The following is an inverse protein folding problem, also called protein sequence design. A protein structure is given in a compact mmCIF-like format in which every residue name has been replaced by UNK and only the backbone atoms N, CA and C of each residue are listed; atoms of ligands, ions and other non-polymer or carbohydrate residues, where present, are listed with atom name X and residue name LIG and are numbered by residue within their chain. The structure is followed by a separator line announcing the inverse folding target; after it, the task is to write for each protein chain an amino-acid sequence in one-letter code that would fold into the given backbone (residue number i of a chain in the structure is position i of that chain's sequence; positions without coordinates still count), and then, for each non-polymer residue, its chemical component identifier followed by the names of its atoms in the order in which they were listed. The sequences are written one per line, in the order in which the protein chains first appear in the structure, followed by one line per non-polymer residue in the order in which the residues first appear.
data_IF_982375779957
#
_entry.id   IF_982375779957
#
_cell.length_a   1.000
_cell.length_b   1.000
_cell.length_c   1.000
_cell.angle_alpha   90.00
_cell.angle_beta   90.00
_cell.angle_gamma   90.00
#
_symmetry.space_group_name_H-M   'P 1'
#
loop_
_entity.id
_entity.type
_entity.pdbx_description
1 polymer ?
#
# COMPACT_ATOMS: atom_id res chain seq x y z
N UNK A 1 0.28 -52.82 1.26
CA UNK A 1 -0.95 -53.08 1.55
C UNK A 1 -1.34 -53.22 3.28
N UNK A 2 -2.47 -51.92 3.70
CA UNK A 2 -2.95 -52.23 3.93
C UNK A 2 -4.17 -50.53 4.72
N UNK A 3 -4.88 -50.94 4.04
CA UNK A 3 -5.75 -49.94 4.41
C UNK A 3 -7.03 -49.49 5.46
N UNK A 4 -6.63 -48.34 6.23
CA UNK A 4 -7.63 -47.92 7.30
C UNK A 4 -8.33 -46.45 7.15
N UNK A 5 -9.55 -46.97 6.88
CA UNK A 5 -11.06 -45.89 6.86
C UNK A 5 -10.99 -45.15 7.85
N UNK A 6 -10.95 -43.97 8.03
CA UNK A 6 -11.74 -43.20 9.36
C UNK A 6 -12.93 -42.74 8.86
N UNK A 7 -14.14 -42.87 8.93
CA UNK A 7 -15.29 -42.96 8.59
C UNK A 7 -15.62 -41.68 9.84
N UNK A 8 -16.32 -40.93 9.90
CA UNK A 8 -16.65 -39.64 11.49
C UNK A 8 -17.63 -38.58 10.75
N UNK A 9 -19.05 -39.12 10.34
CA UNK A 9 -20.09 -38.48 10.11
C UNK A 9 -19.96 -37.43 11.45
N UNK A 10 -20.42 -35.91 11.49
CA UNK A 10 -21.40 -35.21 12.30
C UNK A 10 -22.37 -34.73 11.43
N UNK A 11 -23.48 -34.82 11.89
CA UNK A 11 -24.93 -34.45 11.43
C UNK A 11 -24.72 -33.37 12.35
N UNK A 12 -25.36 -32.01 11.38
CA UNK A 12 -26.34 -31.96 11.58
C UNK A 12 -27.37 -30.75 12.38
N UNK A 13 -27.65 -29.84 11.50
CA UNK A 13 -28.73 -28.98 12.24
C UNK A 13 -29.06 -27.73 11.50
N UNK A 14 -29.87 -27.99 10.44
CA UNK A 14 -30.46 -27.53 9.38
C UNK A 14 -31.62 -26.46 10.17
N UNK A 15 -31.29 -25.38 10.92
CA UNK A 15 -32.68 -24.55 11.38
C UNK A 15 -33.31 -24.39 9.81
N UNK A 16 -34.38 -24.57 9.63
CA UNK A 16 -35.38 -24.51 8.91
C UNK A 16 -37.38 -24.17 9.85
N UNK A 17 -37.57 -22.89 9.85
CA UNK A 17 -39.12 -22.26 9.95
C UNK A 17 -39.03 -21.23 10.17
N UNK A 18 -40.11 -20.23 9.14
CA UNK A 18 -40.19 -18.93 9.77
C UNK A 18 -41.09 -18.53 8.81
N UNK A 19 -42.01 -18.81 7.92
CA UNK A 19 -42.88 -18.39 7.54
C UNK A 19 -44.25 -17.47 7.81
N UNK A 20 -44.41 -16.50 8.03
CA UNK A 20 -45.82 -15.79 8.32
C UNK A 20 -45.47 -14.25 7.14
N UNK A 21 -46.44 -14.51 5.83
CA UNK A 21 -47.01 -13.94 5.43
C UNK A 21 -47.62 -12.71 5.78
N UNK A 22 -47.44 -11.54 6.04
CA UNK A 22 -48.68 -10.32 6.28
C UNK A 22 -48.62 -9.19 4.65
N UNK A 23 -49.65 -9.22 3.61
CA UNK A 23 -50.34 -8.07 3.24
C UNK A 23 -49.55 -7.02 2.48
N UNK A 24 -50.24 -7.09 0.98
CA UNK A 24 -49.86 -5.68 0.41
C UNK A 24 -49.44 -4.64 0.92
N UNK A 25 -49.08 -3.92 0.37
CA UNK A 25 -49.07 -2.42 0.63
C UNK A 25 -48.61 -1.89 -0.27
N UNK A 26 -49.44 -1.53 -1.72
CA UNK A 26 -48.95 -0.69 -3.14
C UNK A 26 -48.87 0.68 -2.02
N UNK A 27 -47.04 1.02 -2.69
CA UNK A 27 -47.21 2.61 -2.37
C UNK A 27 -46.22 3.00 -3.53
N UNK A 28 -46.68 3.88 -4.15
CA UNK A 28 -45.89 4.61 -5.04
C UNK A 28 -44.68 5.52 -4.39
N UNK A 29 -43.36 5.29 -4.04
CA UNK A 29 -43.01 6.37 -3.28
C UNK A 29 -41.50 6.49 -4.28
N UNK A 30 -41.30 7.52 -5.22
CA UNK A 30 -40.59 7.91 -5.36
C UNK A 30 -39.80 8.34 -3.89
N UNK A 31 -38.49 7.24 -4.04
CA UNK A 31 -37.53 7.58 -2.50
C UNK A 31 -37.01 8.32 -2.65
N UNK A 32 -37.60 9.75 -2.79
CA UNK A 32 -36.96 10.93 -2.15
C UNK A 32 -36.59 10.73 -0.55
N UNK A 33 -35.30 9.81 0.02
CA UNK A 33 -34.89 9.75 1.16
C UNK A 33 -34.85 10.97 1.91
N UNK A 34 -36.34 11.44 2.66
CA UNK A 34 -35.73 12.91 3.42
C UNK A 34 -34.18 12.42 4.23
N UNK A 35 -33.16 13.24 3.87
CA UNK A 35 -32.28 12.81 4.98
C UNK A 35 -32.75 14.26 6.23
N UNK A 36 -33.37 12.84 6.68
CA UNK A 36 -33.33 13.59 8.81
C UNK A 36 -32.17 13.66 9.36
N UNK A 37 -32.01 14.84 9.96
CA UNK A 37 -31.15 14.74 10.51
C UNK A 37 -30.53 13.26 11.76
N UNK A 38 -31.35 13.02 12.23
CA UNK A 38 -30.81 11.93 12.53
C UNK A 38 -30.22 10.48 11.53
N UNK A 39 -30.73 10.25 10.35
CA UNK A 39 -30.00 9.46 9.45
C UNK A 39 -28.44 9.86 8.88
N UNK A 40 -27.98 11.28 9.07
CA UNK A 40 -26.73 12.05 9.26
C UNK A 40 -26.45 12.14 10.22
N UNK A 41 -26.77 11.74 11.62
CA UNK A 41 -25.89 11.48 12.79
C UNK A 41 -25.89 9.95 13.28
N UNK A 42 -26.35 9.00 12.89
CA UNK A 42 -26.59 7.74 12.25
C UNK A 42 -25.43 7.18 11.68
N UNK A 43 -24.84 7.91 10.21
CA UNK A 43 -24.25 7.53 9.38
C UNK A 43 -22.59 7.90 10.33
N UNK A 44 -22.85 9.17 10.75
CA UNK A 44 -21.23 9.86 11.39
C UNK A 44 -21.16 9.04 12.79
N UNK A 45 -21.83 8.46 13.61
CA UNK A 45 -21.84 7.24 14.33
C UNK A 45 -21.31 5.90 13.90
N UNK A 46 -22.16 5.60 12.93
CA UNK A 46 -21.17 4.24 12.20
C UNK A 46 -19.71 4.53 11.63
N UNK A 47 -19.62 5.67 10.90
CA UNK A 47 -18.21 6.01 10.71
C UNK A 47 -17.15 6.07 11.97
N UNK A 48 -17.48 7.14 12.89
CA UNK A 48 -17.02 6.86 14.31
C UNK A 48 -16.57 5.24 14.65
N UNK A 49 -17.53 4.73 14.78
CA UNK A 49 -17.36 3.13 15.27
C UNK A 49 -16.63 2.45 14.40
N UNK A 50 -16.36 2.77 13.06
CA UNK A 50 -15.90 1.90 12.23
C UNK A 50 -14.43 1.88 12.06
N UNK A 51 -13.87 3.31 13.02
CA UNK A 51 -12.44 3.99 13.13
C UNK A 51 -12.16 3.58 14.69
N UNK A 52 -13.13 2.81 15.56
CA UNK A 52 -12.25 2.96 16.63
C UNK A 52 -13.10 3.91 17.85
N UNK A 53 -13.99 4.89 17.30
CA UNK A 53 -13.74 6.20 18.04
C UNK A 53 -15.31 6.33 18.10
N UNK A 54 -15.80 6.96 19.48
CA UNK A 54 -16.71 8.13 19.62
C UNK A 54 -16.90 9.12 18.57
N UNK A 55 -18.56 9.33 18.34
CA UNK A 55 -18.99 10.54 17.76
C UNK A 55 -18.29 11.62 18.17
N UNK A 56 -18.13 11.60 19.92
CA UNK A 56 -17.19 13.23 20.16
C UNK A 56 -16.19 13.35 19.84
N UNK A 57 -15.13 12.13 20.24
CA UNK A 57 -13.85 11.85 19.52
C UNK A 57 -13.61 12.52 18.10
N UNK A 58 -14.57 11.54 17.59
CA UNK A 58 -14.51 12.09 15.54
C UNK A 58 -14.87 13.58 15.07
N UNK A 59 -16.09 14.20 16.09
CA UNK A 59 -15.73 15.76 16.19
C UNK A 59 -14.84 16.74 16.15
N UNK A 60 -14.18 16.13 17.41
CA UNK A 60 -12.83 16.65 17.89
C UNK A 60 -11.47 16.54 17.10
N UNK A 61 -11.63 15.26 16.66
CA UNK A 61 -10.67 15.46 15.71
C UNK A 61 -10.48 16.32 14.04
N UNK A 62 -12.13 15.89 13.59
CA UNK A 62 -12.52 16.90 12.61
C UNK A 62 -12.16 18.63 12.82
N UNK A 63 -12.50 18.73 14.03
CA UNK A 63 -12.32 20.60 13.93
C UNK A 63 -10.85 20.56 14.19
N UNK A 64 -9.76 19.95 14.91
CA UNK A 64 -8.36 19.81 14.65
C UNK A 64 -8.13 19.85 13.65
N UNK A 65 -8.64 18.98 12.96
CA UNK A 65 -7.74 19.27 11.54
C UNK A 65 -8.23 19.94 10.85
N UNK A 66 -9.51 20.42 11.06
CA UNK A 66 -9.31 21.42 10.36
C UNK A 66 -8.87 23.21 10.74
N UNK A 67 -8.98 23.33 11.95
CA UNK A 67 -7.64 24.42 12.72
C UNK A 67 -6.48 24.32 12.33
N UNK A 68 -6.02 23.05 11.66
CA UNK A 68 -4.28 22.97 11.22
C UNK A 68 -4.47 23.44 9.90
N UNK A 69 -5.51 23.11 9.45
CA UNK A 69 -5.56 23.46 7.52
C UNK A 69 -5.42 24.93 7.56
N UNK A 70 -6.51 25.41 8.49
CA UNK A 70 -6.47 27.15 9.02
C UNK A 70 -5.19 27.67 9.03
N UNK A 71 -4.37 26.90 9.87
CA UNK A 71 -3.22 27.52 10.46
C UNK A 71 -2.43 27.04 9.27
N UNK A 72 -2.24 26.09 8.29
CA UNK A 72 -1.09 25.69 7.45
C UNK A 72 -1.77 26.97 6.38
N UNK A 73 -3.14 27.13 6.04
CA UNK A 73 -3.35 28.41 4.91
C UNK A 73 -2.89 29.62 5.13
N UNK A 74 -3.04 30.09 6.23
CA UNK A 74 -2.39 31.13 7.22
C UNK A 74 -0.97 31.44 6.75
N UNK A 75 -0.15 30.25 7.23
CA UNK A 75 1.21 30.35 7.36
C UNK A 75 1.90 30.36 6.15
N UNK A 76 0.91 30.08 5.15
CA UNK A 76 1.21 29.85 3.28
C UNK A 76 1.05 31.48 3.04
N UNK A 77 0.09 31.91 3.74
CA UNK A 77 -0.29 33.52 3.33
C UNK A 77 -1.55 32.97 2.44
N UNK A 78 -2.41 32.11 2.26
CA UNK A 78 -3.36 31.86 1.73
C UNK A 78 -4.68 31.47 2.19
N UNK A 79 -5.96 31.55 1.29
CA UNK A 79 -6.77 31.55 2.38
C UNK A 79 -7.03 29.83 2.49
N UNK A 80 -8.34 29.35 3.62
CA UNK A 80 -8.66 28.00 3.40
C UNK A 80 -9.11 27.56 2.37
N UNK A 81 -9.49 28.15 1.61
CA UNK A 81 -10.30 27.33 0.14
C UNK A 81 -9.35 27.00 -0.78
N UNK A 82 -8.39 28.37 -1.14
CA UNK A 82 -7.08 28.76 -2.42
C UNK A 82 -6.49 27.24 -1.48
N UNK A 83 -5.91 27.35 -0.29
CA UNK A 83 -4.95 26.10 -0.04
C UNK A 83 -5.66 24.78 -0.23
N UNK A 84 -6.86 24.52 0.10
CA UNK A 84 -7.44 23.10 -0.02
C UNK A 84 -7.46 23.05 -1.54
N UNK A 85 -7.50 24.21 -2.85
CA UNK A 85 -7.48 23.88 -3.92
C UNK A 85 -5.98 23.53 -4.37
N UNK A 86 -4.86 24.30 -3.55
CA UNK A 86 -3.98 23.83 -3.88
C UNK A 86 -3.51 22.75 -3.44
N UNK A 87 -3.41 21.74 -2.52
CA UNK A 87 -3.52 20.44 -1.86
C UNK A 87 -4.43 19.46 -3.07
N UNK A 88 -4.97 20.26 -3.47
CA UNK A 88 -6.14 19.04 -4.93
C UNK A 88 -5.08 19.51 -6.02
N UNK A 89 -4.50 19.94 -6.43
CA UNK A 89 -3.74 20.26 -7.32
C UNK A 89 -2.48 19.23 -7.40
N UNK A 90 -1.65 19.61 -6.10
CA UNK A 90 -0.90 19.34 -5.60
C UNK A 90 -0.39 17.71 -5.85
N UNK A 91 -2.08 16.99 -5.18
CA UNK A 91 -2.33 15.26 -5.13
C UNK A 91 -2.55 15.04 -6.93
N UNK A 92 -3.14 15.99 -7.68
CA UNK A 92 -3.44 15.65 -8.82
C UNK A 92 -1.95 15.21 -9.86
N UNK A 93 -1.20 16.01 -9.35
CA UNK A 93 0.56 16.24 -10.77
C UNK A 93 0.90 15.12 -9.76
N UNK A 94 0.73 14.65 -8.46
CA UNK A 94 1.45 13.55 -8.04
C UNK A 94 0.75 12.31 -8.42
N UNK A 95 0.10 12.09 -8.08
CA UNK A 95 -0.84 10.78 -8.99
C UNK A 95 -0.11 10.92 -10.79
N UNK A 96 -0.21 12.39 -11.22
CA UNK A 96 -0.24 12.20 -12.41
C UNK A 96 1.51 11.91 -13.03
N UNK A 97 2.58 12.36 -11.91
CA UNK A 97 3.93 12.16 -12.59
C UNK A 97 4.11 10.39 -11.99
N UNK A 98 3.40 9.43 -10.72
CA UNK A 98 3.37 8.43 -10.12
C UNK A 98 3.11 7.59 -11.54
N UNK A 99 2.03 8.26 -12.57
CA UNK A 99 1.17 7.59 -13.76
C UNK A 99 2.41 7.24 -14.79
N UNK A 100 3.13 8.61 -15.12
CA UNK A 100 4.26 8.97 -16.09
C UNK A 100 5.45 7.47 -15.51
N UNK A 101 5.92 8.01 -14.63
CA UNK A 101 6.74 7.24 -13.96
C UNK A 101 6.65 5.81 -13.87
N UNK A 102 5.56 4.86 -13.94
CA UNK A 102 5.09 3.41 -14.45
C UNK A 102 4.89 3.37 -15.76
N UNK A 103 4.44 4.43 -16.64
CA UNK A 103 4.54 4.02 -17.84
C UNK A 103 6.12 4.13 -18.60
N UNK A 104 6.60 5.13 -18.04
CA UNK A 104 8.29 5.11 -17.87
C UNK A 104 9.13 3.61 -17.87
N UNK A 105 8.87 3.25 -16.67
CA UNK A 105 9.46 1.73 -16.43
C UNK A 105 9.07 0.61 -17.35
N UNK A 106 7.91 0.86 -17.42
CA UNK A 106 6.82 -0.32 -18.55
C UNK A 106 7.52 -0.06 -19.80
N UNK A 107 7.36 0.87 -20.37
CA UNK A 107 8.33 1.09 -21.75
C UNK A 107 10.02 0.63 -21.53
N UNK A 108 10.55 1.40 -20.87
CA UNK A 108 11.98 0.62 -20.15
C UNK A 108 11.96 -0.81 -20.18
N UNK A 109 11.13 -1.14 -19.62
CA UNK A 109 11.21 -3.24 -20.19
C UNK A 109 10.04 -3.36 -21.22
N UNK A 110 10.29 -2.75 -21.88
CA UNK A 110 9.21 -3.01 -23.10
C UNK A 110 8.02 -4.24 -22.57
N UNK A 111 7.28 -3.82 -21.63
CA UNK A 111 5.86 -4.43 -21.41
C UNK A 111 4.73 -3.02 -21.30
N UNK A 112 3.50 -3.92 -21.29
CA UNK A 112 2.38 -2.76 -20.79
C UNK A 112 2.45 -2.69 -19.61
N UNK A 113 1.72 -0.97 -19.39
CA UNK A 113 2.06 -1.25 -17.66
C UNK A 113 0.65 -1.24 -17.06
N UNK A 114 -0.23 -2.54 -17.38
CA UNK A 114 -0.60 -3.13 -17.06
C UNK A 114 -0.19 -4.56 -16.51
N UNK A 115 0.55 -5.03 -17.28
CA UNK A 115 1.65 -6.20 -16.87
C UNK A 115 2.43 -5.64 -15.83
N UNK A 116 3.25 -4.09 -15.96
CA UNK A 116 3.97 -3.67 -15.35
C UNK A 116 3.42 -3.55 -13.50
N UNK A 117 2.38 -3.43 -13.46
CA UNK A 117 1.23 -3.20 -12.09
C UNK A 117 1.34 -4.77 -11.69
N UNK A 118 0.71 -5.51 -12.32
CA UNK A 118 0.43 -6.87 -12.60
C UNK A 118 1.68 -7.43 -11.35
N UNK A 119 3.04 -7.70 -12.28
CA UNK A 119 4.21 -8.00 -11.96
C UNK A 119 4.43 -7.22 -10.65
N UNK A 120 4.11 -5.74 -10.40
CA UNK A 120 4.44 -5.12 -9.29
C UNK A 120 3.86 -5.76 -8.02
N UNK A 121 2.37 -6.04 -8.48
CA UNK A 121 1.25 -6.80 -6.82
C UNK A 121 2.05 -8.14 -6.49
N UNK A 122 2.33 -8.72 -7.62
CA UNK A 122 2.78 -10.46 -7.73
C UNK A 122 4.45 -10.16 -6.67
N UNK A 123 5.06 -9.46 -6.75
CA UNK A 123 6.32 -9.61 -6.20
C UNK A 123 5.74 -8.73 -4.24
N UNK A 124 4.94 -7.68 -4.36
CA UNK A 124 4.29 -7.26 -3.12
C UNK A 124 3.90 -9.41 -2.50
N UNK A 125 2.91 -9.76 -3.25
CA UNK A 125 2.37 -10.96 -2.54
C UNK A 125 3.39 -11.83 -2.11
N UNK A 126 4.54 -11.73 -2.98
CA UNK A 126 5.75 -13.11 -2.68
C UNK A 126 6.71 -11.79 -1.55
N UNK A 127 7.06 -11.25 -1.51
CA UNK A 127 7.19 -10.70 -0.13
C UNK A 127 6.77 -10.76 1.00
N UNK A 128 5.29 -10.32 0.94
CA UNK A 128 4.42 -10.72 2.37
C UNK A 128 4.45 -12.10 2.50
N UNK A 129 4.40 -12.86 1.74
CA UNK A 129 4.28 -14.50 2.07
C UNK A 129 5.84 -14.47 2.82
N UNK A 130 6.95 -14.05 2.21
CA UNK A 130 8.34 -14.75 2.94
C UNK A 130 8.76 -13.92 4.29
N UNK A 131 7.55 -12.65 4.31
CA UNK A 131 7.47 -12.15 5.64
C UNK A 131 6.91 -13.10 6.36
N UNK A 132 5.96 -13.61 6.21
CA UNK A 132 5.19 -14.18 7.24
C UNK A 132 5.74 -15.61 7.44
N UNK A 133 6.62 -16.10 6.34
CA UNK A 133 7.47 -17.35 6.55
C UNK A 133 8.47 -17.29 7.84
N UNK A 134 8.98 -16.58 7.67
CA UNK A 134 10.21 -15.65 8.34
C UNK A 134 9.85 -15.26 9.92
N UNK A 135 8.49 -14.98 9.89
CA UNK A 135 7.44 -14.68 11.09
C UNK A 135 8.12 -13.16 11.65
N UNK A 136 8.28 -11.75 10.26
CA UNK A 136 8.85 -10.87 10.14
C UNK A 136 7.79 -9.76 9.65
N UNK A 137 7.75 -8.40 9.82
CA UNK A 137 6.99 -7.60 8.94
C UNK A 137 7.63 -7.75 7.82
N UNK A 138 6.44 -7.25 6.83
CA UNK A 138 7.17 -6.95 5.51
C UNK A 138 7.68 -5.51 4.85
N UNK A 139 8.33 -5.04 5.66
CA UNK A 139 9.12 -3.90 5.87
C UNK A 139 10.55 -4.39 6.05
N UNK A 140 10.16 -5.22 7.45
CA UNK A 140 12.07 -5.91 7.40
C UNK A 140 12.06 -6.55 6.39
N UNK A 141 11.24 -7.40 5.77
CA UNK A 141 11.93 -8.46 5.07
C UNK A 141 12.44 -7.25 3.89
N UNK A 142 11.83 -6.29 3.01
CA UNK A 142 12.38 -5.81 1.94
C UNK A 142 13.34 -4.91 2.87
N UNK A 143 13.78 -4.28 4.07
CA UNK A 143 14.59 -4.01 4.17
C UNK A 143 15.82 -4.55 4.47
N UNK A 144 15.83 -6.29 5.15
CA UNK A 144 16.94 -7.16 4.73
C UNK A 144 17.32 -7.08 3.65
N UNK A 145 16.66 -7.40 2.64
CA UNK A 145 16.82 -7.15 0.63
C UNK A 145 17.10 -6.19 0.34
N UNK A 146 17.18 -5.19 0.77
CA UNK A 146 17.83 -4.25 0.34
C UNK A 146 19.34 -3.80 0.67
N UNK A 147 19.80 -3.98 2.19
CA UNK A 147 20.51 -4.16 2.83
C UNK A 147 21.70 -5.10 2.21
N UNK A 148 21.12 -6.03 1.45
CA UNK A 148 22.05 -7.30 0.82
C UNK A 148 22.66 -7.08 -0.01
N UNK A 149 21.17 -6.27 -1.17
CA UNK A 149 22.02 -6.13 -2.32
C UNK A 149 22.58 -4.64 -2.38
N UNK A 150 23.02 -3.58 -1.16
CA UNK A 150 23.65 -2.82 -1.34
C UNK A 150 25.26 -3.60 -0.69
N UNK A 151 25.34 -4.09 0.28
CA UNK A 151 26.42 -4.70 0.86
C UNK A 151 27.10 -5.80 -0.80
N UNK A 152 25.87 -6.73 -1.10
CA UNK A 152 26.81 -6.93 -2.78
C UNK A 152 27.41 -6.07 -3.52
N UNK A 153 26.88 -5.14 -3.82
CA UNK A 153 26.92 -4.22 -4.60
C UNK A 153 28.28 -3.53 -4.05
N UNK A 154 28.75 -3.19 -2.74
CA UNK A 154 29.49 -2.66 -2.24
C UNK A 154 31.07 -3.87 -2.18
N UNK A 155 30.60 -4.65 -1.77
CA UNK A 155 31.63 -5.75 -2.06
C UNK A 155 31.97 -5.92 -3.22
N UNK A 156 31.06 -6.12 -4.80
CA UNK A 156 31.60 -6.31 -6.16
C UNK A 156 32.64 -5.06 -6.60
N UNK A 157 32.04 -3.77 -6.12
CA UNK A 157 33.17 -2.63 -6.03
C UNK A 157 34.41 -2.71 -5.96
N UNK A 158 34.32 -3.30 -4.57
CA UNK A 158 35.54 -3.06 -3.50
C UNK A 158 36.28 -4.41 -4.47
N UNK A 159 35.73 -5.14 -4.58
CA UNK A 159 36.42 -6.74 -5.73
C UNK A 159 37.12 -5.62 -7.30
N UNK A 160 35.91 -5.31 -7.61
CA UNK A 160 36.76 -4.43 -9.30
C UNK A 160 37.93 -3.76 -8.96
N UNK A 161 37.84 -2.79 -7.66
CA UNK A 161 38.73 -1.67 -7.53
C UNK A 161 40.30 -2.73 -6.95
N UNK A 162 39.95 -3.95 -6.33
CA UNK A 162 41.28 -4.34 -5.92
C UNK A 162 41.93 -5.07 -7.01
N UNK A 163 41.22 -5.86 -7.60
CA UNK A 163 41.67 -6.39 -8.98
C UNK A 163 42.48 -5.71 -10.06
N UNK A 164 41.71 -3.91 -9.91
CA UNK A 164 42.35 -3.10 -10.87
C UNK A 164 43.95 -2.67 -10.29
N UNK A 165 43.53 -2.53 -8.72
CA UNK A 165 45.26 -2.27 -8.37
C UNK A 165 46.32 -3.62 -8.45
N UNK A 166 46.00 -4.65 -7.92
CA UNK A 166 46.53 -5.65 -8.50
C UNK A 166 47.40 -5.57 -10.12
N UNK A 167 46.44 -5.74 -10.91
CA UNK A 167 46.73 -5.77 -12.42
C UNK A 167 47.52 -4.42 -12.70
N UNK A 168 47.62 -3.47 -11.98
CA UNK A 168 48.60 -2.03 -11.91
C UNK A 168 49.60 -2.43 -11.54
N UNK A 169 49.73 -3.03 -10.64
CA UNK A 169 51.19 -3.51 -9.63
C UNK A 169 51.87 -4.07 -10.43
N UNK A 170 51.29 -5.35 -10.93
CA UNK A 170 51.74 -6.50 -11.67
C UNK A 170 52.37 -5.45 -13.26
N UNK A 171 51.58 -5.09 -14.34
CA UNK A 171 52.18 -3.99 -15.19
C UNK A 171 53.27 -3.24 -14.73
N UNK A 172 53.14 -2.39 -13.34
CA UNK A 172 54.41 -1.84 -13.00
C UNK A 172 55.86 -2.44 -12.90
N UNK A 173 55.54 -3.67 -12.23
CA UNK A 173 56.41 -4.92 -12.18
C UNK A 173 57.29 -5.48 -13.55
N UNK A 174 56.43 -5.57 -13.92
CA UNK A 174 56.39 -6.14 -16.05
C UNK A 174 57.14 -4.94 -16.59
N UNK A 175 56.65 -3.75 -16.56
CA UNK A 175 58.03 -2.49 -17.13
C UNK A 175 58.98 -2.50 -16.58
N UNK A 176 59.18 -2.60 -15.05
CA UNK A 176 60.46 -2.33 -13.94
C UNK A 176 61.60 -3.52 -14.54
N UNK A 177 60.79 -4.91 -14.85
CA UNK A 177 62.04 -5.63 -15.78
C UNK A 177 62.22 -5.45 -17.28
N UNK A 178 61.47 -4.70 -17.77
CA UNK A 178 61.72 -4.88 -19.24
C UNK A 178 62.76 -3.89 -18.90
N UNK A 179 63.27 -2.46 -18.54
CA UNK A 179 64.12 -2.01 -18.41
C UNK A 179 65.45 -2.34 -17.98
N UNK A 180 65.67 -3.56 -17.39
CA UNK A 180 67.30 -3.36 -16.81
C UNK A 180 67.82 -4.87 -17.52
#
# INVERSE_FOLDING_TARGET
MLKKTIVGTVAGALLTIGLMGSAFAANETNSAVPKTKEAHKARLEAKAAAKGLTLEQWTQKHQAHKAELEQKAQAAGLTLEQYKQDLKLTKQQHKEDKQEKIQQKADKKGISVEQYVAQRKAQHAEAVKKAQELGITVQEYLHQQTAELKAKHKAERQAKHEEKRQAKLQAKKAAASVNK
#
